data_IF_620581889571
#
_entry.id   IF_620581889571
#
_cell.length_a   1.000
_cell.length_b   1.000
_cell.length_c   1.000
_cell.angle_alpha   90.00
_cell.angle_beta   90.00
_cell.angle_gamma   90.00
#
_symmetry.space_group_name_H-M   'P 1'
#
loop_
_entity.id
_entity.type
_entity.pdbx_description
1 polymer ?
#
# COMPACT_ATOMS: atom_id res chain seq x y z
N UNK A 1 15.57 -7.29 -20.75
CA UNK A 1 14.54 -6.63 -20.55
C UNK A 1 13.35 -6.98 -20.20
N UNK A 2 12.69 -7.96 -20.86
CA UNK A 2 11.80 -9.09 -20.09
C UNK A 2 11.77 -8.85 -18.53
N UNK A 3 12.90 -9.78 -17.78
CA UNK A 3 13.29 -9.10 -16.62
C UNK A 3 12.87 -8.05 -15.57
N UNK A 4 13.13 -6.76 -16.36
CA UNK A 4 12.77 -5.59 -15.47
C UNK A 4 11.57 -5.39 -15.32
N UNK A 5 10.44 -5.97 -16.44
CA UNK A 5 9.56 -5.76 -17.08
C UNK A 5 8.37 -6.80 -15.58
N UNK A 6 8.94 -8.23 -15.45
CA UNK A 6 8.18 -9.19 -14.79
C UNK A 6 8.67 -8.62 -13.36
N UNK A 7 10.37 -8.42 -13.14
CA UNK A 7 10.06 -7.12 -11.52
C UNK A 7 8.73 -6.52 -11.16
N UNK A 8 8.34 -5.39 -11.79
CA UNK A 8 8.07 -4.63 -11.99
C UNK A 8 6.33 -5.33 -11.52
N UNK A 9 6.06 -6.10 -12.60
CA UNK A 9 5.07 -6.68 -12.29
C UNK A 9 4.65 -7.70 -11.09
N UNK A 10 5.53 -8.45 -10.48
CA UNK A 10 6.05 -8.78 -9.37
C UNK A 10 5.74 -8.12 -8.03
N UNK A 11 6.24 -6.68 -8.17
CA UNK A 11 6.39 -6.05 -7.15
C UNK A 11 4.93 -4.89 -7.27
N UNK A 12 4.32 -4.55 -8.38
CA UNK A 12 2.64 -4.02 -8.43
C UNK A 12 1.31 -5.07 -7.92
N UNK A 13 1.63 -6.71 -8.37
CA UNK A 13 1.35 -7.56 -7.32
C UNK A 13 1.19 -7.65 -5.64
N UNK A 14 2.78 -7.46 -5.30
CA UNK A 14 2.72 -7.61 -4.12
C UNK A 14 2.30 -6.28 -3.38
N UNK A 15 2.47 -4.87 -3.68
CA UNK A 15 1.31 -3.80 -3.33
C UNK A 15 0.00 -3.97 -3.07
N UNK A 16 -0.57 -4.79 -4.24
CA UNK A 16 -1.80 -4.76 -4.82
C UNK A 16 -2.05 -5.97 -3.26
N UNK A 17 -1.45 -6.92 -2.81
CA UNK A 17 -1.63 -7.78 -1.94
C UNK A 17 -1.84 -6.80 -0.40
N UNK A 18 -0.99 -6.24 -0.70
CA UNK A 18 -0.79 -4.85 0.69
C UNK A 18 -2.06 -4.15 0.73
N UNK A 19 -2.47 -3.51 -0.04
CA UNK A 19 -3.46 -3.04 -0.19
C UNK A 19 -4.26 -3.50 0.23
N UNK A 20 -5.10 -4.58 -0.37
CA UNK A 20 -5.95 -5.71 -0.31
C UNK A 20 -5.91 -6.02 1.68
N UNK A 21 -5.23 -6.24 2.04
CA UNK A 21 -5.08 -6.52 3.50
C UNK A 21 -4.59 -5.17 4.35
N UNK A 22 -4.71 -3.91 4.03
CA UNK A 22 -5.24 -2.56 4.69
C UNK A 22 -6.25 -2.62 4.52
N UNK A 23 -6.92 -2.74 3.53
CA UNK A 23 -8.41 -2.48 3.37
C UNK A 23 -9.03 -3.56 4.18
N UNK A 24 -8.69 -5.01 4.78
CA UNK A 24 -9.66 -5.90 4.89
C UNK A 24 -8.91 -5.51 6.53
N UNK A 25 -8.48 -4.77 7.23
CA UNK A 25 -7.72 -4.67 8.79
C UNK A 25 -8.31 -3.45 8.75
N UNK A 26 -8.71 -2.40 8.12
CA UNK A 26 -8.20 -0.88 8.41
C UNK A 26 -10.21 -0.26 8.09
N UNK A 27 -10.47 -1.23 7.28
CA UNK A 27 -11.76 -1.01 6.26
C UNK A 27 -11.72 -0.39 5.16
N UNK A 28 -13.04 -0.34 4.02
CA UNK A 28 -13.03 -0.04 2.63
C UNK A 28 -12.25 1.56 2.23
N UNK A 29 -11.16 1.56 1.27
CA UNK A 29 -10.76 1.93 0.51
C UNK A 29 -11.55 3.34 0.16
N UNK A 30 -12.09 4.77 0.14
CA UNK A 30 -12.45 5.97 -0.04
C UNK A 30 -12.21 6.30 -1.37
N UNK A 31 -10.88 5.90 -1.72
CA UNK A 31 -10.15 5.76 -3.25
C UNK A 31 -9.36 5.00 -3.98
N UNK A 32 -9.53 5.35 -5.15
CA UNK A 32 -9.15 4.07 -6.20
C UNK A 32 -7.88 3.39 -5.77
N UNK A 33 -7.78 1.85 -5.98
CA UNK A 33 -6.91 1.37 -5.91
C UNK A 33 -5.79 2.09 -6.39
N UNK A 34 -5.46 2.24 -7.45
CA UNK A 34 -4.22 2.97 -8.34
C UNK A 34 -3.67 3.61 -6.79
N UNK A 35 -4.16 4.63 -6.55
CA UNK A 35 -4.03 5.38 -5.54
C UNK A 35 -3.33 5.15 -4.77
N UNK A 36 -4.14 3.62 -3.63
CA UNK A 36 -3.81 3.02 -3.07
C UNK A 36 -2.13 2.58 -3.51
N UNK A 37 -1.96 2.23 -4.30
CA UNK A 37 -0.86 1.34 -4.73
C UNK A 37 0.52 2.26 -4.47
N UNK A 38 0.28 3.68 -5.25
CA UNK A 38 0.70 4.98 -5.27
C UNK A 38 1.14 5.51 -4.19
N UNK A 39 0.64 5.78 -3.12
CA UNK A 39 0.67 5.69 -1.56
C UNK A 39 1.65 4.58 -0.95
N UNK A 40 1.29 3.43 -1.16
CA UNK A 40 1.97 2.35 -0.35
C UNK A 40 3.44 2.65 -0.82
N UNK A 41 3.80 2.65 -2.32
CA UNK A 41 5.31 2.83 -3.20
C UNK A 41 5.94 3.69 -2.72
N UNK A 42 5.40 4.80 -2.47
CA UNK A 42 6.14 6.47 -1.63
C UNK A 42 5.98 5.63 -0.17
N UNK A 43 5.53 5.25 1.11
CA UNK A 43 5.37 5.13 1.90
C UNK A 43 6.91 4.02 2.25
N UNK A 44 6.62 2.95 1.83
CA UNK A 44 7.80 1.77 1.29
C UNK A 44 9.48 2.16 1.14
N UNK A 45 9.49 3.81 0.31
CA UNK A 45 10.39 4.20 0.27
C UNK A 45 11.04 5.03 1.49
N UNK A 46 9.67 5.66 2.08
CA UNK A 46 10.28 6.82 2.88
C UNK A 46 10.37 5.91 4.42
N UNK A 47 9.83 4.42 4.63
CA UNK A 47 10.12 4.17 5.74
C UNK A 47 11.12 3.42 5.83
N UNK A 48 11.54 2.93 4.90
CA UNK A 48 13.24 2.35 4.73
C UNK A 48 12.80 0.68 4.51
N UNK A 49 11.72 0.36 5.43
CA UNK A 49 11.05 -0.84 5.62
C UNK A 49 11.34 -1.78 4.07
N UNK A 50 11.30 -3.51 4.86
CA UNK A 50 11.18 -3.86 3.69
C UNK A 50 9.71 -4.27 3.72
N UNK A 51 9.40 -5.18 2.49
CA UNK A 51 7.54 -5.37 2.41
C UNK A 51 7.02 -5.92 3.43
N UNK A 52 6.42 -5.00 3.54
CA UNK A 52 5.80 -5.32 5.07
C UNK A 52 4.75 -7.27 5.26
N UNK A 53 5.43 -7.72 6.34
CA UNK A 53 4.91 -9.13 6.53
C UNK A 53 3.62 -9.48 6.22
N UNK A 54 2.86 -9.93 5.43
CA UNK A 54 1.73 -10.36 5.52
C UNK A 54 1.12 -11.64 6.25
N UNK A 55 0.48 -12.14 6.94
CA UNK A 55 -0.74 -11.01 7.06
C UNK A 55 -1.09 -9.89 8.18
N UNK A 56 0.06 -9.79 8.67
CA UNK A 56 0.15 -8.76 9.92
C UNK A 56 0.55 -7.67 9.69
N UNK A 57 -0.12 -6.63 9.33
CA UNK A 57 0.45 -4.98 8.56
C UNK A 57 1.01 -4.38 10.13
N UNK A 58 2.14 -3.33 9.68
CA UNK A 58 2.67 -2.59 11.11
C UNK A 58 1.27 -1.61 11.49
N UNK A 59 1.15 -1.61 12.54
CA UNK A 59 0.47 -0.55 12.84
C UNK A 59 0.40 1.12 13.21
N UNK A 60 2.17 1.45 12.04
CA UNK A 60 2.76 2.39 12.09
C UNK A 60 1.96 2.62 10.84
N UNK A 61 1.87 1.82 9.61
CA UNK A 61 1.68 1.33 8.14
C UNK A 61 -0.29 1.61 8.64
N UNK A 62 -1.06 0.88 8.92
CA UNK A 62 -2.26 1.29 9.39
C UNK A 62 -2.78 2.98 9.79
N UNK A 63 -1.79 2.97 10.96
CA UNK A 63 -2.16 4.68 10.85
C UNK A 63 -2.24 5.56 10.02
N UNK A 64 -0.80 5.69 9.43
CA UNK A 64 -0.72 6.61 8.54
C UNK A 64 -1.89 6.36 7.37
N UNK A 65 -1.87 5.04 7.09
CA UNK A 65 -3.48 4.75 5.75
C UNK A 65 -4.47 5.44 6.38
N UNK A 66 -4.90 5.36 7.42
CA UNK A 66 -6.25 5.68 8.13
C UNK A 66 -6.42 7.32 7.96
N UNK A 67 -4.82 8.11 8.34
CA UNK A 67 -4.68 9.15 8.46
C UNK A 67 -5.31 9.56 6.59
N UNK A 68 -4.06 9.29 6.04
CA UNK A 68 -4.04 10.11 4.77
C UNK A 68 -5.25 9.76 4.01
N UNK A 69 -6.35 8.43 4.15
CA UNK A 69 -7.07 8.36 3.89
C UNK A 69 -8.32 9.11 4.02
N UNK A 70 -8.37 9.87 5.13
CA UNK A 70 -9.20 10.91 5.81
C UNK A 70 -9.00 12.22 5.31
N UNK A 71 -7.48 12.26 4.78
CA UNK A 71 -6.91 13.48 4.37
C UNK A 71 -7.35 13.44 2.69
N UNK A 72 -7.32 12.65 2.18
CA UNK A 72 -8.06 12.20 0.93
C UNK A 72 -9.50 12.26 0.26
N UNK A 73 -10.08 11.94 1.68
CA UNK A 73 -11.68 12.33 1.32
C UNK A 73 -12.45 14.07 1.86
N UNK A 74 -11.37 14.52 2.49
CA UNK A 74 -11.85 16.26 3.46
C UNK A 74 -11.25 17.03 1.37
N UNK A 75 -10.55 16.33 0.45
CA UNK A 75 -10.15 17.35 -0.51
C UNK A 75 -11.28 17.42 -1.81
#
# INVERSE_FOLDING_TARGET
MADQIARLDAELVSLDQIAAELERQVGPSPVTRPLVIAWLSEWLKVAGESKPGLPHLPHSLKAAYAAWTHQAVDR
#
